data_IF_030307382338
#
_entry.id   IF_030307382338
#
_cell.length_a   1.000
_cell.length_b   1.000
_cell.length_c   1.000
_cell.angle_alpha   90.00
_cell.angle_beta   90.00
_cell.angle_gamma   90.00
#
_symmetry.space_group_name_H-M   'P 1'
#
loop_
_entity.id
_entity.type
_entity.pdbx_description
1 polymer ?
#
# COMPACT_ATOMS: atom_id res chain seq x y z
N UNK A 1 -16.34 -18.07 -24.10
CA UNK A 1 -17.53 -17.75 -22.87
C UNK A 1 -15.97 -18.11 -21.55
N UNK A 2 -16.19 -19.19 -21.08
CA UNK A 2 -15.09 -19.70 -19.67
C UNK A 2 -13.92 -18.46 -19.38
N UNK A 3 -13.31 -18.27 -20.75
CA UNK A 3 -12.33 -17.73 -20.25
C UNK A 3 -12.30 -16.24 -20.46
N UNK A 4 -13.39 -15.47 -20.56
CA UNK A 4 -13.78 -14.29 -20.57
C UNK A 4 -14.84 -13.84 -19.46
N UNK A 5 -15.28 -15.28 -18.62
CA UNK A 5 -15.46 -15.13 -17.36
C UNK A 5 -13.96 -14.81 -16.35
N UNK A 6 -13.29 -15.67 -16.51
CA UNK A 6 -12.18 -15.83 -15.98
C UNK A 6 -11.38 -14.06 -15.66
N UNK A 7 -11.36 -13.66 -16.76
CA UNK A 7 -10.67 -12.51 -17.21
C UNK A 7 -11.62 -11.39 -16.26
N UNK A 8 -12.57 -11.36 -16.00
CA UNK A 8 -13.64 -10.30 -15.52
C UNK A 8 -13.29 -10.36 -14.10
N UNK A 9 -13.25 -11.82 -13.61
CA UNK A 9 -13.06 -11.88 -12.08
C UNK A 9 -12.04 -11.42 -11.27
N UNK A 10 -10.39 -11.99 -12.25
CA UNK A 10 -9.27 -11.32 -11.84
C UNK A 10 -8.93 -10.27 -11.91
N UNK A 11 -9.68 -9.27 -13.13
CA UNK A 11 -9.86 -8.05 -13.02
C UNK A 11 -10.74 -7.35 -12.49
N UNK A 12 -11.74 -7.85 -11.85
CA UNK A 12 -12.62 -7.24 -10.47
C UNK A 12 -11.68 -7.48 -9.27
N UNK A 13 -11.13 -8.51 -9.00
CA UNK A 13 -10.60 -8.61 -7.65
C UNK A 13 -9.73 -8.08 -7.74
N UNK A 14 -9.02 -8.07 -8.89
CA UNK A 14 -7.50 -6.70 -8.77
C UNK A 14 -8.38 -4.89 -8.68
N UNK A 15 -9.12 -4.90 -8.92
CA UNK A 15 -9.99 -3.01 -8.67
C UNK A 15 -10.18 -3.46 -6.94
N UNK A 16 -10.83 -4.06 -6.63
CA UNK A 16 -11.55 -4.51 -5.11
C UNK A 16 -10.26 -4.19 -4.42
N UNK A 17 -8.82 -5.00 -4.50
CA UNK A 17 -7.88 -5.48 -3.65
C UNK A 17 -6.97 -3.99 -3.79
N UNK A 18 -6.81 -3.52 -4.80
CA UNK A 18 -6.23 -2.15 -4.78
C UNK A 18 -7.00 -1.16 -4.72
N UNK A 19 -8.18 -1.30 -4.64
CA UNK A 19 -9.00 -0.17 -3.80
C UNK A 19 -8.45 -0.34 -2.71
N UNK A 20 -9.68 -0.92 -1.92
CA UNK A 20 -9.23 -1.64 -0.49
C UNK A 20 -7.62 -0.96 0.28
N UNK A 21 -6.92 -1.75 -0.19
CA UNK A 21 -5.09 -1.43 -0.17
C UNK A 21 -4.90 0.42 -0.48
N UNK A 22 -5.35 1.06 -1.18
CA UNK A 22 -5.20 2.68 -1.56
C UNK A 22 -5.90 2.94 -0.27
N UNK A 23 -6.98 2.55 -0.02
CA UNK A 23 -7.83 3.14 1.13
C UNK A 23 -7.46 3.26 2.40
N UNK A 24 -6.96 1.92 2.59
CA UNK A 24 -6.10 1.65 3.85
C UNK A 24 -4.68 2.52 3.95
N UNK A 25 -4.07 2.99 2.71
CA UNK A 25 -3.08 4.12 2.90
C UNK A 25 -3.18 5.40 2.65
N UNK A 26 -4.28 5.36 2.41
CA UNK A 26 -5.30 7.15 2.12
C UNK A 26 -5.82 7.45 3.70
N UNK A 27 -6.36 6.49 4.46
CA UNK A 27 -6.39 6.30 5.98
C UNK A 27 -5.15 7.12 6.72
N UNK A 28 -4.18 6.41 7.00
CA UNK A 28 -3.23 6.58 7.45
C UNK A 28 -2.14 8.23 6.85
N UNK A 29 -2.53 8.32 6.05
CA UNK A 29 -1.93 9.70 5.61
C UNK A 29 -2.68 10.87 5.91
N UNK A 30 -4.39 10.71 5.87
CA UNK A 30 -4.68 11.73 6.15
C UNK A 30 -5.72 11.89 7.75
N UNK A 31 -5.48 10.67 8.00
CA UNK A 31 -6.45 10.71 9.23
C UNK A 31 -5.41 10.17 10.81
N UNK A 32 -4.65 8.86 10.36
CA UNK A 32 -4.16 8.01 11.51
C UNK A 32 -2.41 9.17 12.05
N UNK A 33 -1.91 9.17 10.83
CA UNK A 33 -0.68 9.62 10.73
C UNK A 33 -0.81 11.05 11.20
N UNK A 34 -1.49 12.42 11.25
CA UNK A 34 -1.77 13.50 11.76
C UNK A 34 -2.63 13.16 12.92
N UNK A 35 -3.13 12.52 13.45
CA UNK A 35 -3.99 12.51 14.76
C UNK A 35 -2.81 12.29 15.45
N UNK A 36 -2.00 11.68 15.06
CA UNK A 36 -1.10 10.75 16.38
C UNK A 36 0.34 11.88 16.71
N UNK A 37 0.46 12.15 15.47
CA UNK A 37 1.37 13.39 15.29
C UNK A 37 1.00 14.72 16.74
N UNK A 38 0.18 15.03 16.52
CA UNK A 38 -0.18 15.73 18.02
C UNK A 38 0.40 15.50 19.41
N UNK A 39 0.44 14.02 19.23
CA UNK A 39 0.68 13.35 20.59
C UNK A 39 2.41 13.80 21.13
N UNK A 40 2.18 13.57 22.45
CA UNK A 40 4.05 13.60 23.09
C UNK A 40 4.74 12.56 22.46
N UNK A 41 6.02 12.26 22.39
CA UNK A 41 6.87 11.82 21.65
C UNK A 41 6.83 10.32 22.06
N UNK A 42 6.66 9.99 23.70
CA UNK A 42 6.65 8.69 24.19
C UNK A 42 4.53 8.10 23.49
N UNK A 43 4.22 8.86 23.51
CA UNK A 43 2.85 8.05 23.40
C UNK A 43 2.73 8.17 21.59
N UNK A 44 3.45 8.73 20.68
CA UNK A 44 3.43 8.49 19.52
C UNK A 44 3.82 7.57 19.12
N UNK A 45 5.45 7.33 19.43
CA UNK A 45 6.38 6.20 19.19
C UNK A 45 5.88 5.08 20.17
N UNK A 46 4.73 5.03 20.92
CA UNK A 46 3.83 3.66 21.48
C UNK A 46 3.00 3.33 20.60
N UNK A 47 2.56 3.97 20.01
CA UNK A 47 1.33 4.04 19.27
C UNK A 47 1.55 3.78 17.54
N UNK A 48 2.86 3.82 17.30
CA UNK A 48 3.21 3.65 15.95
C UNK A 48 4.07 1.93 16.19
N UNK A 49 4.44 1.59 17.24
CA UNK A 49 5.00 0.52 17.57
C UNK A 49 4.08 -0.50 17.49
N UNK A 50 2.94 -0.12 18.15
CA UNK A 50 1.69 -1.00 18.16
C UNK A 50 0.48 -1.16 16.84
N UNK A 51 0.72 -0.05 16.35
CA UNK A 51 0.50 -0.51 14.34
C UNK A 51 1.39 -0.99 13.67
N UNK A 52 2.85 -1.14 14.05
CA UNK A 52 3.98 -2.01 13.07
C UNK A 52 3.15 -3.10 12.99
N UNK A 53 2.86 -3.98 14.18
CA UNK A 53 2.86 -4.93 15.14
C UNK A 53 1.43 -5.71 14.83
N UNK A 54 0.59 -4.64 14.08
CA UNK A 54 -1.02 -5.44 14.50
C UNK A 54 -0.93 -5.00 12.65
N UNK A 55 -0.68 -4.00 11.80
CA UNK A 55 -0.87 -4.18 10.80
C UNK A 55 -0.12 -5.37 9.62
N UNK A 56 0.22 -5.99 10.04
CA UNK A 56 1.13 -7.24 9.02
C UNK A 56 0.07 -8.28 9.29
N UNK A 57 -1.08 -8.30 9.69
CA UNK A 57 -1.66 -9.16 10.29
C UNK A 57 -2.05 -10.24 8.86
N UNK A 58 -3.05 -11.35 8.99
CA UNK A 58 -3.59 -12.21 7.93
C UNK A 58 -4.40 -11.27 7.12
N UNK A 59 -5.34 -10.54 7.14
CA UNK A 59 -6.14 -9.73 6.16
C UNK A 59 -5.40 -8.62 5.76
N UNK A 60 -4.34 -7.63 6.12
CA UNK A 60 -3.29 -6.84 5.36
C UNK A 60 -2.63 -7.75 4.22
N UNK A 61 -1.90 -8.84 4.63
CA UNK A 61 -1.43 -9.88 3.87
C UNK A 61 -1.54 -10.40 2.60
N UNK A 62 -3.18 -10.76 2.58
CA UNK A 62 -3.82 -11.34 1.02
C UNK A 62 -3.86 -9.95 0.77
N UNK A 63 -4.56 -8.47 1.63
CA UNK A 63 -4.39 -7.52 0.41
C UNK A 63 -2.97 -7.24 -0.22
N UNK A 64 -1.53 -7.14 0.21
CA UNK A 64 -0.28 -6.46 0.19
C UNK A 64 -0.31 -7.58 -1.06
N UNK A 65 -0.30 -9.28 -0.79
CA UNK A 65 -0.02 -9.95 -2.07
C UNK A 65 -0.88 -9.66 -2.94
N UNK A 66 -2.23 -9.40 -2.46
CA UNK A 66 -3.32 -8.99 -4.36
C UNK A 66 -3.42 -7.96 -5.16
N UNK A 67 -2.87 -6.79 -4.22
CA UNK A 67 -2.57 -6.02 -5.36
C UNK A 67 -1.44 -6.22 -6.27
N UNK A 68 -0.98 -7.14 -6.19
CA UNK A 68 0.47 -7.41 -7.28
C UNK A 68 -0.06 -8.66 -8.00
N UNK A 69 -0.87 -9.74 -7.49
CA UNK A 69 -0.98 -10.95 -8.01
C UNK A 69 -2.32 -11.03 -9.10
N UNK A 70 -3.46 -10.38 -8.61
CA UNK A 70 -4.60 -9.79 -9.42
C UNK A 70 -3.95 -9.37 -11.02
N UNK A 71 -3.41 -7.72 -10.61
CA UNK A 71 -3.17 -7.26 -11.74
C UNK A 71 -2.11 -7.80 -12.92
N UNK A 72 -1.22 -8.35 -11.94
CA UNK A 72 -0.29 -9.40 -12.98
C UNK A 72 -1.18 -10.48 -13.75
N UNK A 73 -1.98 -11.23 -13.11
CA UNK A 73 -3.07 -12.43 -13.96
C UNK A 73 -3.80 -11.41 -14.99
N UNK A 74 -4.42 -9.73 -15.02
CA UNK A 74 -4.93 -9.26 -16.05
C UNK A 74 -3.94 -8.67 -16.78
N UNK A 75 -2.80 -8.48 -16.50
CA UNK A 75 -1.79 -8.07 -17.80
C UNK A 75 -1.14 -9.55 -18.59
N UNK A 76 -1.21 -10.55 -17.65
CA UNK A 76 -0.47 -11.96 -18.39
C UNK A 76 -2.03 -12.76 -19.10
N UNK A 77 -2.99 -12.03 -18.94
CA UNK A 77 -4.38 -13.20 -19.66
C UNK A 77 -4.95 -11.60 -20.87
N UNK A 78 -4.58 -10.12 -20.97
CA UNK A 78 -4.82 -9.37 -21.90
C UNK A 78 -4.57 -9.67 -23.25
N UNK A 79 -4.75 -9.27 -23.57
CA UNK A 79 -5.19 -9.66 -25.79
C UNK A 79 -4.34 -8.55 -26.27
N UNK A 80 -3.91 -7.46 -25.59
CA UNK A 80 -3.04 -6.38 -26.23
C UNK A 80 -3.72 -5.24 -26.17
N UNK A 81 -3.34 -4.06 -26.52
CA UNK A 81 -4.42 -2.88 -26.90
C UNK A 81 -4.03 -1.79 -25.16
N UNK A 82 -4.54 -0.93 -25.24
CA UNK A 82 -5.37 0.39 -24.68
C UNK A 82 -5.14 -0.19 -23.22
N UNK A 83 -6.07 -0.97 -22.68
CA UNK A 83 -6.18 -1.82 -21.73
C UNK A 83 -5.40 -2.92 -20.40
N UNK A 84 -4.39 -3.36 -21.87
CA UNK A 84 -3.43 -3.72 -21.03
C UNK A 84 -2.11 -3.07 -20.95
N UNK A 85 -2.18 -1.76 -21.40
CA UNK A 85 -1.57 -0.81 -21.28
C UNK A 85 -1.28 0.10 -19.86
N UNK A 86 -3.12 0.28 -19.87
CA UNK A 86 -3.23 0.73 -18.27
C UNK A 86 -2.64 -0.38 -16.99
N UNK A 87 -2.86 -1.89 -17.52
CA UNK A 87 -2.64 -2.35 -16.45
C UNK A 87 -1.29 -2.83 -16.26
N UNK A 88 -0.62 -2.78 -17.06
CA UNK A 88 0.89 -2.88 -16.96
C UNK A 88 1.44 -1.34 -16.02
N UNK A 89 1.09 -0.38 -16.38
CA UNK A 89 1.27 0.92 -16.12
C UNK A 89 0.54 0.93 -14.31
N UNK A 90 -0.69 -0.01 -13.69
CA UNK A 90 -0.87 -0.13 -12.79
C UNK A 90 -0.24 -1.32 -11.83
N UNK A 91 0.11 -2.27 -12.04
CA UNK A 91 1.05 -3.10 -12.07
C UNK A 91 2.31 -2.40 -11.60
N UNK A 92 3.16 -1.97 -12.45
CA UNK A 92 4.28 -1.16 -12.18
C UNK A 92 4.05 0.42 -11.02
N UNK A 93 3.15 1.05 -10.99
CA UNK A 93 2.72 1.65 -9.57
C UNK A 93 2.91 0.95 -8.16
N UNK A 94 2.21 -0.58 -8.80
CA UNK A 94 1.62 -1.02 -7.41
C UNK A 94 3.45 -1.98 -6.79
N UNK A 95 4.14 -2.27 -7.88
CA UNK A 95 5.50 -2.83 -7.24
C UNK A 95 6.44 -1.74 -7.25
N UNK A 96 6.38 -0.77 -7.32
CA UNK A 96 7.38 0.13 -6.99
C UNK A 96 6.39 0.85 -6.14
N UNK A 97 5.40 0.41 -5.35
CA UNK A 97 4.95 1.21 -3.73
C UNK A 97 4.93 -0.07 -2.90
N UNK A 98 5.14 -1.28 -3.28
CA UNK A 98 6.33 -2.31 -2.49
C UNK A 98 7.38 -2.43 -2.13
N UNK A 99 8.00 -1.65 -3.23
CA UNK A 99 9.62 -1.88 -2.96
C UNK A 99 10.01 -0.70 -2.45
N UNK A 100 8.99 0.35 -1.80
CA UNK A 100 9.26 1.66 -1.24
C UNK A 100 8.74 0.68 0.37
N UNK A 101 8.38 0.26 0.39
CA UNK A 101 7.59 -0.37 1.95
C UNK A 101 8.51 -1.02 1.85
N UNK A 102 9.33 -1.99 1.47
CA UNK A 102 10.48 -3.09 2.14
C UNK A 102 11.48 -2.44 2.22
N UNK A 103 12.22 -1.40 1.08
CA UNK A 103 13.20 -1.13 1.76
C UNK A 103 12.92 0.60 2.39
N UNK A 104 11.94 0.75 2.80
CA UNK A 104 12.07 1.89 3.44
C UNK A 104 11.35 1.62 4.24
N UNK A 105 9.51 1.83 4.79
CA UNK A 105 9.20 1.62 5.48
C UNK A 105 9.49 0.77 6.55
N UNK A 106 9.37 -0.65 6.13
CA UNK A 106 9.72 -1.65 7.34
C UNK A 106 11.31 -1.22 7.53
N UNK A 107 12.25 -1.56 6.80
CA UNK A 107 13.38 -0.78 7.86
C UNK A 107 13.25 0.11 9.19
N UNK A 108 12.60 1.28 8.85
CA UNK A 108 12.00 2.33 9.68
C UNK A 108 11.36 1.92 10.92
N UNK A 109 10.14 1.02 10.65
CA UNK A 109 9.73 0.56 11.17
C UNK A 109 10.27 -0.73 12.38
N UNK A 110 11.54 -1.33 11.80
CA UNK A 110 12.27 -2.08 12.60
C UNK A 110 13.05 -1.19 13.68
N UNK A 111 13.47 -0.34 13.17
CA UNK A 111 14.58 0.37 13.76
C UNK A 111 13.66 1.37 14.90
N UNK A 112 12.07 1.68 14.56
CA UNK A 112 11.37 1.87 15.86
C UNK A 112 11.44 1.39 16.68
N UNK A 113 10.88 -0.07 16.99
CA UNK A 113 10.50 -1.36 17.42
C UNK A 113 12.02 -1.42 18.59
N UNK A 114 13.12 -1.56 17.44
CA UNK A 114 14.46 -1.46 18.49
C UNK A 114 14.81 -0.50 19.33
N UNK A 115 14.50 0.56 19.12
CA UNK A 115 14.38 1.78 20.12
C UNK A 115 13.63 1.95 21.02
N UNK A 116 12.59 0.57 21.35
CA UNK A 116 11.90 0.60 22.26
C UNK A 116 13.04 0.79 24.05
N UNK A 117 12.02 1.26 25.01
CA UNK A 117 12.56 1.63 26.16
C UNK A 117 14.23 2.83 25.95
N UNK A 118 14.13 3.29 24.95
CA UNK A 118 15.36 4.48 25.18
C UNK A 118 14.79 5.79 25.03
N UNK A 119 15.30 7.10 24.08
CA UNK A 119 14.99 7.74 24.36
C UNK A 119 14.12 8.18 23.21
N UNK A 120 12.51 8.51 23.39
CA UNK A 120 11.12 8.32 22.48
C UNK A 120 11.41 9.85 21.51
N UNK A 121 11.98 10.88 22.24
CA UNK A 121 12.23 12.02 21.04
C UNK A 121 12.97 11.70 19.58
N UNK A 122 14.62 11.20 20.16
CA UNK A 122 15.46 11.19 19.15
C UNK A 122 14.73 9.78 18.49
N UNK A 123 13.89 8.71 19.11
CA UNK A 123 13.21 7.94 18.10
C UNK A 123 12.48 8.16 16.99
N UNK A 124 11.33 9.32 17.51
CA UNK A 124 10.58 9.75 16.76
C UNK A 124 11.11 11.20 15.78
N UNK A 125 12.34 11.31 15.84
CA UNK A 125 12.75 12.60 15.27
C UNK A 125 13.74 12.00 14.07
N UNK A 126 13.86 10.40 14.02
CA UNK A 126 14.62 9.24 13.45
C UNK A 126 13.81 8.58 12.52
N UNK A 127 12.21 8.55 13.08
CA UNK A 127 11.56 8.00 12.28
C UNK A 127 9.70 8.87 11.43
N UNK A 128 9.74 9.70 12.33
CA UNK A 128 8.28 10.34 11.29
C UNK A 128 8.35 10.94 9.99
N UNK A 129 9.63 11.90 9.92
CA UNK A 129 9.94 12.51 8.83
C UNK A 129 10.16 11.81 7.66
N UNK A 130 11.00 10.90 7.52
CA UNK A 130 11.79 10.02 6.72
C UNK A 130 10.31 8.92 6.40
N UNK A 131 9.59 8.08 7.46
CA UNK A 131 8.56 7.42 7.08
C UNK A 131 7.33 8.22 6.55
N UNK A 132 7.03 9.37 6.95
CA UNK A 132 5.93 9.88 6.25
C UNK A 132 6.17 10.14 4.79
N UNK A 133 7.23 10.71 4.53
CA UNK A 133 7.95 10.92 2.90
C UNK A 133 7.74 9.73 2.20
N UNK A 134 7.81 8.92 2.54
CA UNK A 134 8.08 6.82 2.18
C UNK A 134 6.70 7.12 1.69
N UNK A 135 5.66 7.21 2.47
CA UNK A 135 4.56 6.41 3.02
C UNK A 135 3.30 7.78 1.85
N UNK A 136 3.98 8.74 1.83
CA UNK A 136 2.89 9.91 1.02
C UNK A 136 2.98 8.98 -0.55
N UNK A 137 4.57 8.74 -1.08
CA UNK A 137 4.62 8.13 -2.55
C UNK A 137 4.30 7.06 -2.69
N UNK A 138 4.62 5.82 -1.47
CA UNK A 138 3.03 4.87 -1.41
C UNK A 138 1.90 4.83 -2.07
N UNK A 139 1.48 5.92 -1.03
CA UNK A 139 -0.44 5.83 -1.36
C UNK A 139 -0.69 6.72 -2.57
N UNK A 140 0.53 8.03 -2.97
CA UNK A 140 -0.03 8.46 -4.31
C UNK A 140 0.16 7.26 -5.55
N UNK A 141 0.93 6.19 -5.38
CA UNK A 141 0.77 5.37 -6.53
C UNK A 141 -0.11 3.71 -6.31
N UNK A 142 -0.37 4.09 -5.30
CA UNK A 142 -1.27 2.74 -4.84
C UNK A 142 -2.67 3.60 -5.48
N UNK A 143 -3.44 4.88 -5.16
CA UNK A 143 -4.12 5.24 -5.54
C UNK A 143 -3.98 5.65 -7.53
N UNK A 144 -3.07 6.15 -7.74
CA UNK A 144 -2.53 5.33 -9.38
C UNK A 144 -2.79 4.11 -9.60
N UNK A 145 -2.63 3.26 -9.43
CA UNK A 145 -3.22 1.97 -9.78
C UNK A 145 -4.46 1.45 -9.37
N UNK A 146 -5.31 1.87 -8.58
CA UNK A 146 -6.08 1.66 -7.96
C UNK A 146 -7.34 2.44 -9.46
N UNK A 147 -6.99 3.76 -9.51
CA UNK A 147 -7.68 4.54 -10.71
C UNK A 147 -7.46 4.15 -12.19
N UNK A 148 -6.01 3.40 -12.51
CA UNK A 148 -5.81 3.09 -13.84
C UNK A 148 -6.80 1.80 -13.89
N UNK A 149 -6.39 1.16 -13.00
CA UNK A 149 -7.27 -0.42 -13.21
C UNK A 149 -9.05 -0.80 -12.81
N UNK A 150 -9.23 0.54 -12.12
CA UNK A 150 -10.61 0.89 -12.55
C UNK A 150 -11.32 1.62 -13.78
N UNK A 151 -10.29 2.21 -14.18
CA UNK A 151 -10.99 2.50 -15.91
C UNK A 151 -10.83 1.69 -16.83
N UNK A 152 -9.96 0.90 -16.86
CA UNK A 152 -9.75 -0.64 -17.56
C UNK A 152 -11.63 -1.82 -16.99
N UNK A 153 -11.28 -1.63 -16.04
CA UNK A 153 -13.30 -2.08 -15.33
C UNK A 153 -14.13 -1.26 -15.85
N UNK A 154 -14.06 -0.05 -16.03
CA UNK A 154 -15.15 0.72 -16.61
C UNK A 154 -15.31 0.78 -18.18
N UNK A 155 -14.63 -0.15 -18.80
CA UNK A 155 -14.89 -0.03 -20.65
C UNK A 155 -15.31 -1.73 -20.41
N UNK A 156 -15.39 -2.80 -19.39
CA UNK A 156 -16.19 -3.70 -19.81
C UNK A 156 -17.58 -3.65 -19.02
#
# INVERSE_FOLDING_TARGET
MMATMSSSLFLALAVITTGLYAGFMLTFLIAIMPGIAALPDERFTAAMRRFNEKVPGPAFLVLFLGVIAFPAVVVLGGDGGSDRALAVVALVCAVAGHLITIAGNIPLNKALAESEGGDDSAARAAFESPWNRLHRVRTVLSLAAFALLAVVGAEF
#
